data_IF_662194493908
#
_entry.id   IF_662194493908
#
_cell.length_a   1.000
_cell.length_b   1.000
_cell.length_c   1.000
_cell.angle_alpha   90.00
_cell.angle_beta   90.00
_cell.angle_gamma   90.00
#
_symmetry.space_group_name_H-M   'P 1'
#
loop_
_entity.id
_entity.type
_entity.pdbx_description
1 polymer ?
#
# COMPACT_ATOMS: atom_id res chain seq x y z
N UNK A 1 29.39 -2.04 7.45
CA UNK A 1 29.05 -0.94 7.19
C UNK A 1 28.90 -0.78 6.10
N UNK A 2 28.52 0.26 5.58
CA UNK A 2 28.31 0.64 4.45
C UNK A 2 27.82 -0.28 3.11
N UNK A 3 28.47 -1.57 3.41
CA UNK A 3 28.32 -2.50 2.37
C UNK A 3 27.05 -3.34 2.22
N UNK A 4 26.50 -3.12 3.59
CA UNK A 4 25.15 -3.44 3.33
C UNK A 4 24.26 -3.26 2.98
N UNK A 5 23.39 -4.17 2.13
CA UNK A 5 22.45 -3.97 1.16
C UNK A 5 21.19 -2.84 2.07
N UNK A 6 20.62 -1.87 1.13
CA UNK A 6 19.35 -1.46 2.04
C UNK A 6 18.36 -1.95 1.84
N UNK A 7 17.92 -1.46 3.52
CA UNK A 7 16.67 -2.54 3.69
C UNK A 7 15.04 -2.23 2.88
N UNK A 8 14.89 -3.47 2.68
CA UNK A 8 13.53 -3.13 1.68
C UNK A 8 12.31 -2.18 2.41
N UNK A 9 11.88 -1.18 1.83
CA UNK A 9 10.73 -0.49 2.39
C UNK A 9 9.68 -1.40 2.67
N UNK A 10 8.78 -1.74 3.87
CA UNK A 10 8.03 -2.40 4.09
C UNK A 10 6.05 -2.05 3.65
N UNK A 11 5.61 -2.56 3.39
CA UNK A 11 4.11 -2.48 2.56
C UNK A 11 3.44 -3.04 3.61
N UNK A 12 2.66 -2.62 4.90
CA UNK A 12 1.73 -3.36 5.49
C UNK A 12 0.16 -2.92 4.78
N UNK A 13 -0.90 -3.88 4.61
CA UNK A 13 -1.21 -4.07 3.98
C UNK A 13 -2.66 -4.43 4.90
N UNK A 14 -3.80 -3.55 5.40
CA UNK A 14 -5.12 -4.19 6.13
C UNK A 14 -6.57 -3.96 5.20
N UNK A 15 -7.11 -5.11 4.75
CA UNK A 15 -7.92 -5.20 3.75
C UNK A 15 -8.78 -6.41 4.00
N UNK A 16 -10.04 -6.09 4.07
CA UNK A 16 -10.59 -7.63 3.95
C UNK A 16 -10.87 -8.16 2.81
N UNK A 17 -11.01 -7.34 1.96
CA UNK A 17 -11.44 -7.86 0.11
C UNK A 17 -10.08 -8.90 -0.51
N UNK A 18 -10.10 -9.97 -0.29
CA UNK A 18 -8.86 -10.69 -0.54
C UNK A 18 -8.50 -10.81 -2.36
N UNK A 19 -9.12 -9.77 -3.11
CA UNK A 19 -8.80 -9.91 -4.16
C UNK A 19 -8.02 -8.22 -4.26
N UNK A 20 -8.28 -7.48 -3.69
CA UNK A 20 -7.36 -6.31 -3.53
C UNK A 20 -6.40 -6.06 -2.89
N UNK A 21 -6.17 -6.91 -1.99
CA UNK A 21 -5.08 -7.46 -0.85
C UNK A 21 -4.24 -8.11 -1.58
N UNK A 22 -4.48 -9.09 -2.37
CA UNK A 22 -3.38 -9.55 -3.07
C UNK A 22 -3.08 -9.34 -4.35
N UNK A 23 -3.97 -8.43 -5.23
CA UNK A 23 -3.31 -7.26 -5.83
C UNK A 23 -2.18 -5.93 -5.12
N UNK A 24 -2.87 -5.54 -4.18
CA UNK A 24 -1.73 -4.82 -3.41
C UNK A 24 -0.27 -5.78 -3.22
N UNK A 25 -0.38 -6.67 -2.47
CA UNK A 25 0.90 -7.19 -2.36
C UNK A 25 1.16 -7.49 -3.66
N UNK A 26 0.69 -8.12 -4.55
CA UNK A 26 1.53 -8.62 -5.98
C UNK A 26 2.32 -7.42 -6.46
N UNK A 27 1.43 -6.44 -6.35
CA UNK A 27 1.82 -4.92 -6.83
C UNK A 27 3.32 -4.18 -6.07
N UNK A 28 3.22 -4.46 -4.53
CA UNK A 28 4.32 -4.33 -3.81
C UNK A 28 5.53 -5.37 -3.88
N UNK A 29 5.52 -6.29 -4.10
CA UNK A 29 6.53 -7.39 -4.37
C UNK A 29 7.30 -6.77 -5.88
N UNK A 30 6.22 -6.60 -6.65
CA UNK A 30 7.02 -6.27 -7.50
C UNK A 30 8.25 -5.12 -7.42
N UNK A 31 7.64 -4.51 -6.96
CA UNK A 31 8.18 -3.20 -6.80
C UNK A 31 10.06 -3.60 -5.57
N UNK A 32 9.32 -4.14 -5.24
CA UNK A 32 10.86 -4.66 -4.23
C UNK A 32 10.53 -4.57 -2.21
N UNK A 33 9.24 -4.25 -2.32
CA UNK A 33 9.07 -4.01 -1.44
C UNK A 33 9.03 -5.32 -0.24
N UNK A 34 8.96 -5.53 1.37
CA UNK A 34 8.53 -5.89 1.60
C UNK A 34 7.19 -6.27 2.26
N UNK A 35 6.39 -7.14 2.20
CA UNK A 35 4.71 -7.03 2.01
C UNK A 35 4.60 -7.76 3.32
N UNK A 36 3.40 -7.43 4.10
CA UNK A 36 3.21 -8.20 5.62
C UNK A 36 1.46 -7.60 5.30
N UNK A 37 0.93 -8.88 5.34
CA UNK A 37 -0.46 -8.47 5.50
C UNK A 37 -1.57 -8.74 6.57
N UNK A 38 -1.98 -7.84 7.14
CA UNK A 38 -2.53 -7.48 8.47
C UNK A 38 -3.75 -8.20 8.45
N UNK A 39 -4.14 -8.56 9.09
CA UNK A 39 -5.62 -9.71 9.22
C UNK A 39 -6.48 -9.05 10.20
N UNK A 40 -6.41 -8.12 10.38
CA UNK A 40 -7.25 -7.50 11.30
C UNK A 40 -6.83 -6.18 12.26
N UNK A 41 -7.78 -5.55 12.97
CA UNK A 41 -7.14 -4.33 13.72
C UNK A 41 -6.21 -4.33 14.66
N UNK A 42 -6.89 -6.17 15.01
CA UNK A 42 -5.80 -6.18 15.85
C UNK A 42 -4.14 -6.51 16.11
N UNK A 43 -3.99 -6.81 14.26
CA UNK A 43 -2.92 -6.77 13.85
C UNK A 43 -2.10 -5.56 13.57
N UNK A 44 -3.17 -4.07 13.35
CA UNK A 44 -2.16 -3.28 13.01
C UNK A 44 -2.49 -2.36 14.55
N UNK A 45 -2.79 -2.56 15.18
CA UNK A 45 -2.81 -2.23 16.79
C UNK A 45 -1.23 -3.02 17.66
N UNK A 46 -0.98 -3.81 17.14
CA UNK A 46 0.10 -4.87 17.42
C UNK A 46 1.18 -3.98 16.82
N UNK A 47 1.31 -3.63 15.37
CA UNK A 47 1.72 -3.25 14.82
C UNK A 47 2.35 -1.68 15.27
N UNK A 48 1.39 -0.62 15.61
CA UNK A 48 1.74 0.33 15.89
C UNK A 48 2.32 0.18 17.31
N UNK A 49 1.66 -0.57 18.50
CA UNK A 49 2.40 -0.80 19.43
C UNK A 49 3.95 -0.76 19.87
N UNK A 50 4.42 -1.15 18.53
CA UNK A 50 5.94 -1.46 18.19
C UNK A 50 6.71 -0.05 18.03
N UNK A 51 5.87 0.85 18.14
CA UNK A 51 6.76 2.03 17.64
C UNK A 51 6.59 2.64 16.33
N UNK A 52 7.61 3.61 16.04
CA UNK A 52 7.38 4.28 14.76
C UNK A 52 7.88 3.40 13.54
N UNK A 53 7.66 3.54 12.76
CA UNK A 53 8.14 2.83 11.60
C UNK A 53 8.99 3.43 10.61
N UNK A 54 10.10 2.84 10.06
CA UNK A 54 10.85 3.37 9.01
C UNK A 54 10.17 4.20 7.84
N UNK A 55 10.83 5.65 7.93
CA UNK A 55 10.39 6.21 6.93
C UNK A 55 9.50 6.76 5.53
N UNK A 56 10.26 5.05 4.89
CA UNK A 56 9.65 4.76 3.76
C UNK A 56 8.33 3.54 3.94
N UNK A 57 8.27 3.16 5.19
CA UNK A 57 7.39 1.99 5.54
C UNK A 57 6.07 2.67 4.71
N UNK A 58 5.02 1.91 4.69
CA UNK A 58 4.00 2.34 4.10
C UNK A 58 3.17 1.22 4.64
N UNK A 59 1.54 1.92 5.06
CA UNK A 59 0.55 1.51 5.56
C UNK A 59 -0.57 1.71 4.82
N UNK A 60 -1.43 0.70 4.28
CA UNK A 60 -2.86 0.16 2.78
C UNK A 60 -3.60 -0.08 4.22
N UNK A 61 -4.87 1.05 4.24
CA UNK A 61 -5.84 0.56 4.60
C UNK A 61 -7.03 0.76 3.46
N UNK A 62 -7.80 -0.40 3.20
CA UNK A 62 -9.24 -0.57 2.66
C UNK A 62 -10.24 0.04 3.74
N UNK A 63 -10.45 1.11 2.91
CA UNK A 63 -11.44 1.89 3.90
C UNK A 63 -12.91 1.31 3.89
N UNK A 64 -12.88 0.30 3.14
CA UNK A 64 -13.99 -0.50 2.59
C UNK A 64 -14.65 -1.49 3.45
N UNK A 65 -13.49 -1.88 4.22
CA UNK A 65 -13.81 -2.82 4.69
C UNK A 65 -14.58 -2.73 6.05
N UNK A 66 -15.07 -3.77 6.79
CA UNK A 66 -16.47 -3.76 7.71
C UNK A 66 -15.81 -4.36 8.66
N UNK A 67 -14.60 -4.51 9.16
CA UNK A 67 -14.39 -5.09 10.40
C UNK A 67 -13.51 -4.14 11.29
N UNK A 68 -13.51 -2.90 10.41
CA UNK A 68 -13.10 -2.05 11.80
C UNK A 68 -13.68 -0.54 10.85
N UNK A 69 -13.74 0.59 12.26
CA UNK A 69 -13.80 1.89 11.58
C UNK A 69 -13.06 2.67 10.81
N UNK A 70 -12.89 2.95 9.51
CA UNK A 70 -11.78 3.56 9.08
C UNK A 70 -11.52 4.63 9.40
N UNK A 71 -11.60 5.44 9.92
CA UNK A 71 -11.17 7.03 10.04
C UNK A 71 -10.36 6.43 11.32
N UNK A 72 -10.69 5.24 12.40
CA UNK A 72 -9.92 5.12 13.54
C UNK A 72 -8.71 4.53 13.22
N UNK A 73 -9.27 3.77 12.22
CA UNK A 73 -8.04 2.72 11.45
C UNK A 73 -6.67 3.47 11.28
N UNK A 74 -7.00 4.39 9.99
CA UNK A 74 -6.49 5.03 9.47
C UNK A 74 -5.73 6.10 10.42
N UNK A 75 -6.17 6.82 11.71
CA UNK A 75 -5.82 7.62 12.42
C UNK A 75 -4.54 6.93 13.63
N UNK A 76 -4.96 5.59 13.45
CA UNK A 76 -4.05 4.51 14.45
C UNK A 76 -2.87 4.47 13.68
N UNK A 77 -3.00 4.21 12.73
CA UNK A 77 -2.12 3.71 11.16
C UNK A 77 -0.63 5.35 11.24
N UNK A 78 -1.94 6.24 11.05
CA UNK A 78 -1.12 7.35 10.85
C UNK A 78 -0.15 7.47 12.18
N UNK A 79 -0.27 7.33 13.44
CA UNK A 79 0.66 7.48 14.60
C UNK A 79 1.85 7.00 14.44
N UNK A 80 2.12 5.93 13.38
CA UNK A 80 2.74 4.74 13.41
C UNK A 80 3.94 5.21 11.76
N UNK A 81 3.21 5.53 11.07
CA UNK A 81 3.92 5.56 9.89
C UNK A 81 2.98 6.10 8.66
N UNK A 82 3.72 6.30 7.23
CA UNK A 82 2.70 6.87 6.37
C UNK A 82 1.55 5.84 5.90
N UNK A 83 0.65 6.49 5.95
CA UNK A 83 -0.32 5.86 5.31
C UNK A 83 -1.34 6.51 4.61
N UNK A 84 -1.77 5.16 3.40
CA UNK A 84 -2.54 4.85 1.88
C UNK A 84 -4.06 4.83 2.59
N UNK A 85 -4.75 5.44 2.26
CA UNK A 85 -6.22 5.10 2.39
C UNK A 85 -7.14 4.56 1.01
N UNK A 86 -7.44 3.64 0.97
CA UNK A 86 -8.25 3.26 -0.55
C UNK A 86 -9.38 3.31 -0.15
N UNK A 87 -10.44 4.01 -1.05
CA UNK A 87 -11.31 3.89 -0.98
C UNK A 87 -12.47 2.95 -2.24
N UNK A 88 -13.69 2.93 -2.41
CA UNK A 88 -14.42 2.37 -3.06
C UNK A 88 -14.32 3.05 -4.42
N UNK A 89 -14.47 4.37 -4.31
CA UNK A 89 -14.72 5.37 -5.40
C UNK A 89 -14.61 6.81 -4.88
N UNK A 90 -14.48 7.40 -5.89
CA UNK A 90 -14.27 8.97 -5.13
C UNK A 90 -15.67 9.39 -4.65
N UNK A 91 -15.26 9.82 -3.03
CA UNK A 91 -16.28 10.48 -2.09
C UNK A 91 -15.31 11.88 -1.21
N UNK A 92 -15.67 13.23 -1.54
CA UNK A 92 -14.86 13.85 -0.93
C UNK A 92 -15.34 14.31 0.72
N UNK A 93 -16.13 14.19 0.98
CA UNK A 93 -16.61 14.37 2.34
C UNK A 93 -15.72 13.27 3.12
N UNK A 94 -15.71 11.65 2.49
CA UNK A 94 -14.76 10.76 3.17
C UNK A 94 -12.97 11.14 2.70
N UNK A 95 -13.17 11.48 1.77
CA UNK A 95 -11.25 11.96 1.36
C UNK A 95 -11.41 12.84 2.32
N UNK A 96 -11.82 13.72 2.85
CA UNK A 96 -11.60 15.26 3.58
C UNK A 96 -10.99 14.50 5.03
N UNK A 97 -11.97 13.52 5.56
CA UNK A 97 -12.35 12.89 6.62
C UNK A 97 -10.78 12.00 6.94
N UNK A 98 -10.61 10.87 5.89
CA UNK A 98 -9.49 10.48 5.69
C UNK A 98 -7.87 11.35 6.18
N UNK A 99 -8.31 12.44 5.05
CA UNK A 99 -6.86 12.99 5.05
C UNK A 99 -6.86 13.90 6.60
N UNK A 100 -7.74 14.12 6.87
CA UNK A 100 -7.92 14.64 8.52
C UNK A 100 -7.23 13.76 9.26
N UNK A 101 -7.56 12.28 9.22
CA UNK A 101 -7.29 11.37 10.82
C UNK A 101 -5.17 11.56 9.93
N UNK A 102 -5.29 11.65 9.16
CA UNK A 102 -3.81 11.30 9.09
C UNK A 102 -3.61 10.66 7.57
N UNK A 103 -4.19 10.06 6.88
CA UNK A 103 -3.61 9.63 5.19
C UNK A 103 -2.58 10.58 4.87
N UNK A 104 -1.63 10.18 4.44
CA UNK A 104 -0.58 10.33 3.30
C UNK A 104 -1.36 10.93 2.04
N UNK A 105 -1.88 10.22 1.93
CA UNK A 105 -2.92 10.05 0.17
C UNK A 105 -4.37 8.97 0.30
N UNK A 106 -5.37 9.64 -0.55
CA UNK A 106 -6.50 8.90 -0.35
C UNK A 106 -6.89 8.25 -1.82
N UNK A 107 -6.96 7.41 -2.22
CA UNK A 107 -7.38 7.32 -3.66
C UNK A 107 -8.33 6.03 -3.70
N UNK A 108 -9.13 6.26 -5.32
CA UNK A 108 -9.98 5.39 -5.15
C UNK A 108 -9.37 3.96 -5.50
N UNK A 109 -9.92 2.66 -5.50
CA UNK A 109 -9.35 1.13 -6.03
C UNK A 109 -8.76 1.63 -7.21
N UNK A 110 -9.90 2.08 -8.19
CA UNK A 110 -9.52 2.12 -9.45
C UNK A 110 -8.18 2.57 -10.15
N UNK A 111 -7.69 4.04 -9.53
CA UNK A 111 -6.50 4.37 -9.35
C UNK A 111 -5.28 3.42 -8.84
N UNK A 112 -5.53 2.39 -8.35
CA UNK A 112 -4.20 1.15 -8.05
C UNK A 112 -4.70 0.44 -9.02
N UNK A 113 -5.57 0.46 -9.19
CA UNK A 113 -6.04 -0.67 -10.49
C UNK A 113 -5.00 -0.53 -11.77
N UNK A 114 -4.71 0.99 -12.29
CA UNK A 114 -4.76 1.59 -13.47
C UNK A 114 -3.65 2.01 -13.22
N UNK A 115 -3.11 2.36 -12.31
CA UNK A 115 -1.65 2.85 -11.99
C UNK A 115 -0.89 2.45 -10.61
N UNK A 116 -1.21 1.53 -10.20
CA UNK A 116 -0.44 0.67 -8.73
C UNK A 116 0.75 0.60 -8.65
N UNK A 117 1.22 0.45 -10.03
CA UNK A 117 3.04 0.36 -9.61
C UNK A 117 3.93 1.80 -9.25
N UNK A 118 2.59 2.54 -10.42
CA UNK A 118 3.76 4.08 -10.45
C UNK A 118 3.09 4.41 -8.83
N UNK A 119 2.14 4.59 -8.22
CA UNK A 119 1.59 5.29 -7.10
C UNK A 119 2.63 4.66 -5.93
N UNK A 120 2.80 3.30 -6.01
CA UNK A 120 3.34 2.42 -5.12
C UNK A 120 4.87 2.78 -4.96
N UNK A 121 5.66 2.89 -5.93
CA UNK A 121 6.84 3.40 -6.57
C UNK A 121 7.07 4.67 -5.64
N UNK A 122 6.05 5.71 -6.26
CA UNK A 122 6.44 6.78 -5.37
C UNK A 122 6.37 6.86 -4.39
N UNK A 123 5.38 6.19 -3.58
CA UNK A 123 5.17 6.24 -2.05
C UNK A 123 6.13 5.52 -1.19
N UNK A 124 6.60 4.15 -1.98
CA UNK A 124 7.59 3.43 -1.54
C UNK A 124 9.00 4.19 -1.20
N UNK A 125 9.77 5.34 -2.18
CA UNK A 125 10.35 5.51 -2.92
C UNK A 125 10.76 4.59 -3.65
N UNK A 126 10.83 3.85 -4.45
CA UNK A 126 11.17 2.55 -5.22
C UNK A 126 11.26 3.31 -6.40
N UNK A 127 12.62 2.63 -7.41
CA UNK A 127 12.48 2.64 -8.50
C UNK A 127 11.43 2.30 -9.40
N UNK A 128 10.42 2.49 -10.62
CA UNK A 128 10.04 1.44 -10.94
C UNK A 128 10.30 0.83 -12.13
N UNK A 129 9.80 -0.40 -12.07
CA UNK A 129 11.16 -1.25 -13.26
C UNK A 129 10.70 -1.86 -14.45
N UNK A 130 11.59 -1.55 -15.60
CA UNK A 130 11.59 -1.43 -16.55
C UNK A 130 10.10 -1.97 -17.37
N UNK A 131 9.62 -1.27 -18.38
CA UNK A 131 8.97 -1.26 -18.98
C UNK A 131 8.61 -3.24 -19.58
N UNK A 132 9.99 -3.48 -19.97
CA UNK A 132 9.39 -4.77 -20.17
C UNK A 132 9.28 -5.82 -18.86
N UNK A 133 10.21 -5.42 -17.74
CA UNK A 133 9.56 -6.19 -16.86
C UNK A 133 7.93 -6.40 -16.12
N UNK A 134 7.70 -5.09 -16.32
CA UNK A 134 6.34 -5.48 -15.81
C UNK A 134 5.28 -6.16 -17.01
N UNK A 135 5.63 -6.50 -18.45
CA UNK A 135 4.93 -7.10 -18.85
C UNK A 135 5.47 -8.25 -19.47
N UNK A 136 6.63 -8.47 -18.57
CA UNK A 136 6.92 -9.86 -18.98
C UNK A 136 6.12 -11.11 -19.09
N UNK A 137 5.28 -11.45 -18.67
CA UNK A 137 3.91 -12.44 -19.10
C UNK A 137 3.98 -12.07 -20.13
N UNK A 138 3.19 -11.48 -21.01
CA UNK A 138 2.77 -11.20 -22.17
C UNK A 138 3.78 -11.15 -23.32
N UNK A 139 4.57 -10.96 -22.97
CA UNK A 139 5.34 -10.42 -24.03
C UNK A 139 5.81 -11.04 -25.02
N UNK A 140 6.28 -12.36 -23.94
CA UNK A 140 6.45 -12.66 -24.83
C UNK A 140 6.21 -13.38 -26.21
N UNK A 141 5.73 -12.80 -26.26
CA UNK A 141 5.82 -13.53 -27.19
C UNK A 141 6.00 -13.04 -27.89
N UNK A 142 6.07 -12.62 -28.12
CA UNK A 142 5.73 -11.66 -29.11
C UNK A 142 6.99 -11.93 -29.70
N UNK A 143 7.03 -12.09 -30.02
CA UNK A 143 7.98 -12.32 -30.42
C UNK A 143 8.34 -12.55 -31.51
N UNK A 144 8.01 -12.08 -31.68
CA UNK A 144 8.96 -12.37 -32.50
C UNK A 144 8.60 -12.58 -33.58
N UNK A 145 8.67 -12.48 -34.09
CA UNK A 145 8.75 -12.38 -34.88
C UNK A 145 8.93 -12.23 -35.15
#
# INVERSE_FOLDING_TARGET
>A
LSDAAPVAPHLYILADDLIWATRLAGQGRTLGAAVVTLNGISDLQALVARGPLSAQDLIAIDTTARGFEPEAAVRAAASAGRTLALAQHDDPSLRAALLEAGALRVMPYRALFERGHAILAELLGLPLPAVGSLEAPSGSGGTTK
#
